data_IF_389595612721
#
_entry.id   IF_389595612721
#
_cell.length_a   1.000
_cell.length_b   1.000
_cell.length_c   1.000
_cell.angle_alpha   90.00
_cell.angle_beta   90.00
_cell.angle_gamma   90.00
#
_symmetry.space_group_name_H-M   'P 1'
#
loop_
_entity.id
_entity.type
_entity.pdbx_description
1 polymer ?
#
# COMPACT_ATOMS: atom_id res chain seq x y z
N UNK A 1 -8.40 -4.73 -13.77
CA UNK A 1 -8.31 -3.33 -13.57
C UNK A 1 -7.88 -2.71 -12.06
N UNK A 2 -8.64 -3.21 -11.16
CA UNK A 2 -8.31 -2.57 -9.88
C UNK A 2 -7.33 -3.91 -9.38
N UNK A 3 -7.43 -5.13 -9.85
CA UNK A 3 -5.94 -5.81 -9.61
C UNK A 3 -4.64 -5.35 -10.31
N UNK A 4 -4.51 -5.23 -11.46
CA UNK A 4 -3.84 -4.42 -12.48
C UNK A 4 -3.01 -3.33 -11.72
N UNK A 5 -4.06 -2.38 -10.89
CA UNK A 5 -3.12 -1.17 -10.34
C UNK A 5 -2.95 -1.42 -9.33
N UNK A 6 -3.10 -2.58 -8.50
CA UNK A 6 -2.71 -3.07 -7.23
C UNK A 6 -1.34 -3.54 -7.38
N UNK A 7 -1.57 -4.67 -8.70
CA UNK A 7 -0.15 -5.70 -9.04
C UNK A 7 1.12 -4.21 -9.78
N UNK A 8 0.66 -3.19 -10.00
CA UNK A 8 1.49 -1.74 -10.92
C UNK A 8 2.36 -1.21 -9.45
N UNK A 9 1.26 -1.45 -8.59
CA UNK A 9 1.68 -0.71 -7.05
C UNK A 9 2.67 -1.74 -6.28
N UNK A 10 2.28 -2.91 -6.26
CA UNK A 10 2.99 -3.64 -5.42
C UNK A 10 4.29 -3.98 -6.59
N UNK A 11 4.32 -4.31 -7.41
CA UNK A 11 5.55 -4.06 -8.25
C UNK A 11 6.47 -2.81 -8.17
N UNK A 12 6.04 -1.51 -8.40
CA UNK A 12 6.72 -0.49 -7.76
C UNK A 12 7.13 -0.21 -6.62
N UNK A 13 6.70 -0.54 -5.62
CA UNK A 13 7.07 -0.82 -4.31
C UNK A 13 8.44 -1.81 -3.81
N UNK A 14 8.45 -3.13 -4.49
CA UNK A 14 9.48 -4.24 -5.13
C UNK A 14 10.33 -3.47 -5.28
N UNK A 15 9.98 -3.51 -6.50
CA UNK A 15 11.87 -2.30 -7.30
C UNK A 15 11.95 -1.29 -6.59
N UNK A 16 11.91 -0.47 -6.42
CA UNK A 16 12.03 0.38 -5.47
C UNK A 16 13.27 -0.40 -3.93
N UNK A 17 12.21 -0.60 -3.36
CA UNK A 17 12.56 -1.10 -2.17
C UNK A 17 14.05 -2.23 -2.63
N UNK A 18 13.79 -2.99 -3.28
CA UNK A 18 14.93 -3.68 -3.85
C UNK A 18 15.85 -3.39 -4.20
N UNK A 19 16.35 -2.03 -5.41
CA UNK A 19 16.94 -1.44 -5.64
C UNK A 19 17.70 -1.06 -4.53
N UNK A 20 17.25 -0.25 -2.96
CA UNK A 20 17.54 0.78 -1.76
C UNK A 20 18.29 -0.48 -1.23
N UNK A 21 17.82 -1.44 -0.88
CA UNK A 21 18.27 -2.45 0.24
C UNK A 21 18.79 -3.54 -0.18
N UNK A 22 18.89 -3.91 -1.54
CA UNK A 22 19.58 -5.19 -2.45
C UNK A 22 19.29 -6.21 -1.71
N UNK A 23 18.23 -6.46 -1.64
CA UNK A 23 16.87 -7.69 -0.97
C UNK A 23 16.38 -8.56 -2.72
N UNK A 24 16.78 -9.93 -2.84
CA UNK A 24 16.56 -10.33 -4.20
C UNK A 24 15.50 -11.12 -4.39
N UNK A 25 14.68 -11.26 -3.03
CA UNK A 25 13.18 -11.28 -3.17
C UNK A 25 12.16 -10.22 -2.89
N UNK A 26 10.77 -10.50 -3.72
CA UNK A 26 9.66 -9.74 -3.43
C UNK A 26 9.43 -9.63 -1.90
N UNK A 27 9.52 -7.85 -1.13
CA UNK A 27 8.98 -8.11 0.24
C UNK A 27 7.49 -7.49 0.58
N UNK A 28 7.29 -6.79 -0.47
CA UNK A 28 5.47 -6.23 -0.50
C UNK A 28 5.33 -7.67 -1.61
N UNK A 29 3.74 -7.29 -1.23
CA UNK A 29 2.34 -8.35 -1.53
C UNK A 29 1.25 -7.31 -1.33
N UNK A 30 0.29 -8.07 -2.63
CA UNK A 30 -1.18 -7.83 -2.13
C UNK A 30 -1.94 -9.07 -1.28
N UNK A 31 -2.05 -8.89 -0.17
CA UNK A 31 -3.13 -9.77 0.50
C UNK A 31 -4.16 -9.13 1.57
N UNK A 32 -5.03 -9.97 1.98
CA UNK A 32 -5.46 -9.62 3.23
C UNK A 32 -4.65 -9.23 4.57
N UNK A 33 -5.35 -8.37 5.68
CA UNK A 33 -4.83 -8.79 6.82
C UNK A 33 -4.83 -9.89 7.92
N UNK A 34 -5.88 -10.21 7.16
CA UNK A 34 -6.56 -11.27 8.34
C UNK A 34 -7.50 -12.22 7.71
N UNK A 35 -6.96 -13.72 8.23
CA UNK A 35 -7.81 -14.40 7.16
C UNK A 35 -9.30 -14.87 7.74
N UNK A 36 -10.03 -15.74 7.57
CA UNK A 36 -11.44 -16.12 7.83
C UNK A 36 -11.00 -16.35 9.68
N UNK A 37 -9.74 -16.75 10.00
CA UNK A 37 -9.90 -17.60 11.49
C UNK A 37 -9.71 -16.41 12.12
N UNK A 38 -9.40 -15.01 11.55
CA UNK A 38 -8.97 -13.79 12.42
C UNK A 38 -7.32 -14.00 12.73
N UNK A 39 -6.88 -14.79 11.86
CA UNK A 39 -5.11 -14.97 11.77
C UNK A 39 -4.58 -14.05 10.60
N UNK A 40 -3.33 -14.13 10.96
CA UNK A 40 -2.65 -13.05 10.33
C UNK A 40 -1.48 -14.63 9.29
N UNK A 41 -2.57 -14.47 7.86
CA UNK A 41 -1.92 -15.29 7.09
C UNK A 41 -0.24 -15.61 6.79
N UNK A 42 0.53 -16.93 6.65
CA UNK A 42 1.46 -17.12 6.92
C UNK A 42 2.56 -16.33 5.84
N UNK A 43 1.50 -16.09 4.70
CA UNK A 43 2.40 -15.44 3.75
C UNK A 43 2.59 -14.23 3.90
N UNK A 44 1.77 -13.38 4.79
CA UNK A 44 1.97 -11.95 5.41
C UNK A 44 3.31 -11.75 6.19
N UNK A 45 3.74 -13.00 6.82
CA UNK A 45 5.07 -12.92 7.33
C UNK A 45 6.26 -12.36 7.14
N UNK A 46 6.59 -11.36 7.29
CA UNK A 46 8.28 -10.38 6.94
C UNK A 46 7.82 -10.11 5.72
N UNK A 47 6.80 -9.54 5.76
CA UNK A 47 6.41 -8.87 4.22
C UNK A 47 5.84 -7.54 4.43
N UNK A 48 5.60 -6.28 3.59
CA UNK A 48 4.70 -5.22 3.56
C UNK A 48 3.79 -5.78 2.88
N UNK A 49 2.50 -5.31 3.43
CA UNK A 49 1.04 -5.96 3.16
C UNK A 49 0.65 -4.92 2.46
N UNK A 50 0.06 -4.59 1.05
CA UNK A 50 -0.96 -4.04 0.85
C UNK A 50 -2.42 -4.50 0.76
N UNK A 51 -3.26 -4.04 1.45
CA UNK A 51 -4.78 -4.31 1.26
C UNK A 51 -5.45 -3.56 1.03
N UNK A 52 -6.61 -3.65 -0.24
CA UNK A 52 -7.48 -3.05 -1.06
C UNK A 52 -8.75 -3.12 0.39
N UNK A 53 -8.76 -1.85 0.84
CA UNK A 53 -9.98 -1.57 2.30
C UNK A 53 -11.08 -1.13 1.43
N UNK A 54 -11.31 -0.20 0.61
CA UNK A 54 -12.56 0.38 -0.10
C UNK A 54 -11.96 1.01 -1.57
N UNK A 55 -13.10 1.24 -2.05
CA UNK A 55 -13.32 1.16 -3.60
C UNK A 55 -14.32 2.18 -3.50
N UNK A 56 -14.22 3.39 -4.30
CA UNK A 56 -15.05 4.45 -4.33
C UNK A 56 -15.34 4.84 -6.18
N UNK A 57 -15.93 5.24 -6.64
CA UNK A 57 -16.02 6.02 -8.17
C UNK A 57 -16.23 7.78 -7.70
N UNK A 58 -15.50 8.49 -8.22
CA UNK A 58 -15.41 10.21 -8.34
C UNK A 58 -16.56 10.72 -8.41
N UNK A 59 -17.53 10.86 -7.85
CA UNK A 59 -19.14 11.71 -8.37
C UNK A 59 -19.24 12.14 -9.57
N UNK A 60 -18.26 13.26 -9.47
CA UNK A 60 -18.05 14.36 -10.82
C UNK A 60 -17.25 13.59 -11.89
N UNK A 61 -16.62 12.81 -11.56
CA UNK A 61 -15.94 11.77 -13.28
C UNK A 61 -16.33 10.83 -13.49
N UNK A 62 -16.95 10.33 -14.69
CA UNK A 62 -17.01 9.11 -14.89
C UNK A 62 -16.09 7.82 -15.36
N UNK A 63 -14.72 8.55 -15.20
CA UNK A 63 -13.52 7.96 -15.36
C UNK A 63 -12.82 7.74 -13.91
N UNK A 64 -13.05 8.70 -13.29
CA UNK A 64 -12.41 8.80 -11.88
C UNK A 64 -12.76 7.55 -10.89
N UNK A 65 -11.36 6.87 -10.03
CA UNK A 65 -11.68 6.16 -9.05
C UNK A 65 -11.12 6.12 -8.32
N UNK A 66 -11.10 6.01 -6.78
CA UNK A 66 -10.34 6.41 -5.42
C UNK A 66 -10.39 4.44 -4.87
N UNK A 67 -8.45 4.08 -4.71
CA UNK A 67 -9.14 3.01 -3.75
C UNK A 67 -8.09 3.60 -2.70
N UNK A 68 -8.64 3.07 -1.77
CA UNK A 68 -8.41 3.24 -0.46
C UNK A 68 -7.32 1.58 0.15
N UNK A 69 -6.08 2.21 0.58
CA UNK A 69 -5.06 0.87 0.36
C UNK A 69 -4.55 1.11 1.57
N UNK A 70 -4.73 -0.15 2.88
CA UNK A 70 -3.84 -0.72 3.67
C UNK A 70 -2.27 -0.71 3.43
N UNK A 71 -1.58 0.19 4.06
CA UNK A 71 -0.10 -0.71 3.91
C UNK A 71 0.39 -1.19 5.29
N UNK A 72 0.56 -2.13 5.83
CA UNK A 72 1.52 -2.63 6.75
C UNK A 72 2.50 -3.36 6.76
N UNK A 73 3.66 -2.98 7.73
CA UNK A 73 4.62 -3.53 7.90
C UNK A 73 4.64 -4.97 8.90
N UNK A 74 5.00 -5.68 8.47
CA UNK A 74 4.51 -7.12 8.96
C UNK A 74 6.16 -7.70 8.87
N UNK A 75 6.79 -7.82 9.92
CA UNK A 75 8.35 -8.45 10.08
C UNK A 75 7.89 -8.91 11.80
N UNK A 76 9.08 -9.41 11.76
CA UNK A 76 9.45 -10.21 13.26
C UNK A 76 9.92 -9.04 14.32
N UNK A 77 11.21 -8.79 12.90
CA UNK A 77 11.41 -8.37 13.87
C UNK A 77 11.61 -6.77 13.69
N UNK A 78 10.87 -5.38 14.53
CA UNK A 78 10.28 -4.48 14.95
C UNK A 78 10.92 -3.33 13.86
N UNK A 79 12.20 -3.02 14.06
CA UNK A 79 13.45 -2.04 12.90
C UNK A 79 13.52 -2.25 12.02
N UNK A 80 13.15 -3.54 11.64
CA UNK A 80 13.16 -4.19 10.25
C UNK A 80 11.94 -3.69 9.62
N UNK A 81 10.72 -3.69 10.59
CA UNK A 81 9.02 -2.96 10.08
C UNK A 81 9.44 -1.58 9.64
N UNK A 82 9.77 -0.98 10.53
CA UNK A 82 10.04 0.19 10.87
C UNK A 82 11.05 0.91 9.48
N UNK A 83 12.21 0.16 9.25
CA UNK A 83 13.34 0.36 8.22
C UNK A 83 12.21 0.32 7.00
N UNK A 84 11.76 -0.62 6.79
CA UNK A 84 10.85 -0.73 5.26
C UNK A 84 9.79 0.19 5.51
N UNK A 85 8.89 0.17 6.45
CA UNK A 85 7.97 1.23 6.45
C UNK A 85 8.18 2.44 6.40
N UNK A 86 9.49 2.76 6.52
CA UNK A 86 10.39 4.31 6.27
C UNK A 86 10.09 4.18 5.05
N UNK A 87 10.68 3.64 3.91
CA UNK A 87 10.41 3.72 2.72
C UNK A 87 9.64 3.61 2.15
N UNK A 88 9.05 2.77 2.49
CA UNK A 88 7.62 2.92 1.94
C UNK A 88 6.80 4.54 1.30
N UNK A 89 7.12 5.42 3.17
CA UNK A 89 6.71 6.98 2.69
C UNK A 89 8.15 7.81 1.98
N UNK A 90 9.21 7.30 2.11
CA UNK A 90 9.56 7.87 0.61
C UNK A 90 9.60 7.66 -0.68
N UNK A 91 9.23 6.55 -0.96
CA UNK A 91 8.84 6.55 -1.66
C UNK A 91 7.26 7.22 -2.62
N UNK A 92 6.56 6.99 -1.70
CA UNK A 92 5.44 7.87 -1.73
C UNK A 92 5.58 9.52 -1.98
N UNK A 93 6.76 10.03 -1.40
CA UNK A 93 7.24 11.39 -1.14
C UNK A 93 7.76 11.76 -2.70
N UNK A 94 8.39 10.69 -3.38
CA UNK A 94 8.90 10.67 -4.82
C UNK A 94 8.14 10.85 -5.80
N UNK A 95 6.51 9.59 -5.41
CA UNK A 95 5.51 10.01 -6.64
C UNK A 95 5.38 11.35 -6.34
N UNK A 96 4.69 11.89 -5.06
CA UNK A 96 4.00 13.08 -5.18
C UNK A 96 4.74 14.09 -6.19
N UNK A 97 6.07 14.12 -5.86
CA UNK A 97 7.29 14.91 -6.52
C UNK A 97 7.50 14.98 -7.95
N UNK A 98 7.22 14.03 -8.56
CA UNK A 98 6.51 13.36 -10.32
C UNK A 98 5.30 13.81 -10.27
N UNK A 99 5.58 15.73 -10.95
CA UNK A 99 4.67 16.08 -11.78
C UNK A 99 4.38 15.44 -13.20
N UNK A 100 3.05 15.27 -13.62
CA UNK A 100 2.15 14.29 -14.23
C UNK A 100 3.11 13.74 -15.48
N UNK A 101 4.46 14.49 -15.92
CA UNK A 101 4.61 14.49 -17.32
C UNK A 101 5.48 13.10 -17.70
N UNK A 102 6.36 12.67 -16.67
CA UNK A 102 7.80 11.55 -16.65
C UNK A 102 6.79 10.20 -15.92
N UNK A 103 5.57 9.60 -15.82
CA UNK A 103 5.34 8.84 -15.18
C UNK A 103 5.57 7.86 -16.19
N UNK A 104 5.60 6.48 -15.75
CA UNK A 104 6.43 5.15 -16.54
C UNK A 104 4.70 4.60 -17.43
N UNK A 105 4.69 4.14 -18.72
CA UNK A 105 3.98 4.09 -19.44
C UNK A 105 2.70 3.38 -18.55
N UNK A 106 2.73 2.59 -17.81
CA UNK A 106 1.92 1.53 -17.15
C UNK A 106 1.07 2.82 -15.90
N UNK A 107 1.39 3.59 -15.46
CA UNK A 107 1.23 5.13 -15.01
C UNK A 107 0.11 6.02 -15.63
N UNK A 108 0.14 5.88 -16.75
CA UNK A 108 -0.72 7.06 -17.66
C UNK A 108 -2.06 7.18 -17.34
N UNK A 109 -2.81 6.03 -16.54
CA UNK A 109 -3.95 5.65 -15.78
C UNK A 109 -3.93 6.20 -14.61
N UNK A 110 -2.78 6.55 -13.83
CA UNK A 110 -3.31 6.39 -12.36
C UNK A 110 -2.15 7.95 -11.92
N UNK A 111 -3.48 8.47 -11.28
CA UNK A 111 -2.83 10.46 -11.53
C UNK A 111 -2.76 10.63 -10.34
N UNK A 112 -2.33 9.63 -9.13
CA UNK A 112 -1.93 10.59 -7.68
C UNK A 112 -2.01 9.43 -6.42
N UNK A 113 -0.65 8.99 -5.54
CA UNK A 113 -0.95 8.43 -4.53
C UNK A 113 -0.43 9.12 -2.87
N UNK A 114 -1.84 9.69 -2.45
CA UNK A 114 -1.56 10.13 -1.84
C UNK A 114 -1.71 9.61 -0.11
N UNK A 115 -1.29 10.01 0.54
CA UNK A 115 -0.97 9.35 2.06
C UNK A 115 -2.12 9.99 3.06
N UNK A 116 -3.69 9.83 2.95
CA UNK A 116 -4.37 10.05 4.58
C UNK A 116 -4.46 9.90 5.50
N UNK A 117 -4.40 11.16 6.03
CA UNK A 117 -4.63 11.41 7.32
C UNK A 117 -5.60 10.60 8.18
N UNK A 118 -5.48 9.90 9.00
CA UNK A 118 -6.46 9.13 9.24
C UNK A 118 -6.60 9.41 11.13
N UNK A 119 -8.54 9.13 11.81
CA UNK A 119 -8.17 9.20 12.82
C UNK A 119 -7.52 8.36 13.32
N UNK A 120 -7.05 7.98 14.36
CA UNK A 120 -6.42 6.93 15.09
C UNK A 120 -7.48 6.07 15.45
N UNK A 121 -8.62 6.15 15.43
CA UNK A 121 -10.20 4.98 15.49
C UNK A 121 -10.27 4.39 14.29
N UNK A 122 -9.79 4.98 13.43
CA UNK A 122 -10.06 4.37 12.39
C UNK A 122 -8.84 3.16 11.80
N UNK A 123 -7.80 3.19 12.42
CA UNK A 123 -6.81 2.25 12.51
C UNK A 123 -6.94 1.17 13.38
N UNK A 124 -7.40 1.88 14.65
CA UNK A 124 -7.47 1.09 15.69
C UNK A 124 -8.83 0.03 15.29
N UNK A 125 -9.86 0.32 14.80
CA UNK A 125 -10.98 -0.64 13.82
C UNK A 125 -10.87 -1.50 13.07
N UNK A 126 -9.80 -1.40 12.31
CA UNK A 126 -8.99 -2.05 11.29
C UNK A 126 -8.09 -3.12 11.60
N UNK A 127 -7.34 -2.92 12.89
CA UNK A 127 -6.71 -3.78 13.24
C UNK A 127 -6.66 -4.63 14.31
N UNK A 128 -8.25 -4.23 14.66
CA UNK A 128 -8.60 -5.11 15.61
C UNK A 128 -9.01 -6.56 15.84
N UNK A 129 -7.56 -7.29 15.72
CA UNK A 129 -7.68 -8.34 16.22
C UNK A 129 -7.32 -9.35 17.62
N UNK A 130 -7.65 -10.14 17.75
CA UNK A 130 -7.35 -10.78 19.04
C UNK A 130 -5.43 -10.89 19.73
N UNK A 131 -5.02 -10.53 18.70
CA UNK A 131 -3.71 -10.52 18.63
C UNK A 131 -3.02 -9.46 18.70
N UNK A 132 -3.31 -8.18 19.65
CA UNK A 132 -2.94 -7.10 19.37
C UNK A 132 -1.10 -6.40 19.12
N UNK A 133 -0.52 -6.75 17.63
CA UNK A 133 0.86 -6.34 17.40
C UNK A 133 0.21 -5.37 16.35
N UNK A 134 0.89 -3.83 17.14
CA UNK A 134 0.79 -2.69 16.58
C UNK A 134 2.20 -3.01 15.60
N UNK A 135 1.88 -3.52 14.16
CA UNK A 135 2.43 -2.93 13.20
C UNK A 135 2.74 -1.66 12.70
N UNK A 136 3.70 -1.19 12.21
CA UNK A 136 3.76 0.45 11.75
C UNK A 136 2.66 0.05 10.21
N UNK A 137 1.87 1.31 10.21
CA UNK A 137 1.09 1.21 9.03
C UNK A 137 0.76 2.55 8.54
N UNK A 138 0.11 2.73 7.38
CA UNK A 138 -0.51 4.11 6.79
C UNK A 138 -1.57 3.37 5.87
N UNK A 139 -2.82 4.27 5.86
CA UNK A 139 -3.52 4.27 4.47
C UNK A 139 -3.23 5.30 3.76
N UNK A 140 -3.26 4.68 2.37
CA UNK A 140 -3.08 5.50 0.93
C UNK A 140 -4.55 5.58 0.05
N UNK A 141 -4.85 6.54 -0.36
CA UNK A 141 -5.97 6.94 -1.47
C UNK A 141 -4.79 7.06 -2.14
N UNK A 142 -5.72 6.07 -3.73
CA UNK A 142 -4.80 5.92 -4.91
C UNK A 142 -5.51 6.43 -5.74
N UNK A 143 -5.81 7.20 -6.47
CA UNK A 143 -6.64 7.71 -7.69
C UNK A 143 -6.37 7.53 -8.97
N UNK A 144 -6.80 6.30 -9.78
CA UNK A 144 -6.99 5.98 -10.98
C UNK A 144 -7.69 6.67 -12.16
N UNK A 145 -7.55 7.18 -13.50
CA UNK A 145 -7.94 7.44 -14.41
C UNK A 145 -8.70 6.33 -14.98
N UNK A 146 -9.40 5.84 -15.66
CA UNK A 146 -9.82 4.59 -16.93
C UNK A 146 -10.81 5.72 -18.23
N UNK A 147 -10.19 4.81 -19.26
CA UNK A 147 -10.25 5.32 -20.47
C UNK A 147 -11.53 4.53 -20.71
#
# INVERSE_FOLDING_TARGET
MILKSINFIVDLFNREIQEKFQVGSNVVIANRIIDAKDEIPVENLNKIVITLLHFEREHKSEKIYNLYLSLLSNFEDYYESLKFFEQTIFIQNKLMALEQNNLPQGIKNMKCIEIQDLKLTDIFSLYKTKSTIFQPSALYKVQILMD
#
